data_IF_923587396096
#
_entry.id   IF_923587396096
#
_cell.length_a   1.000
_cell.length_b   1.000
_cell.length_c   1.000
_cell.angle_alpha   90.00
_cell.angle_beta   90.00
_cell.angle_gamma   90.00
#
_symmetry.space_group_name_H-M   'P 1'
#
loop_
_entity.id
_entity.type
_entity.pdbx_description
1 polymer ?
#
# COMPACT_ATOMS: atom_id res chain seq x y z
N UNK A 1 -27.87 36.79 26.04
CA UNK A 1 -28.92 35.72 26.57
C UNK A 1 -29.07 35.21 24.61
N UNK A 2 -28.51 34.90 23.84
CA UNK A 2 -28.90 34.18 22.79
C UNK A 2 -28.94 32.88 22.43
N UNK A 3 -29.66 31.70 22.65
CA UNK A 3 -30.15 30.37 22.45
C UNK A 3 -29.42 30.30 21.00
N UNK A 4 -28.55 29.40 21.16
CA UNK A 4 -27.47 29.11 19.56
C UNK A 4 -28.30 27.55 19.51
N UNK A 5 -29.48 27.64 18.57
CA UNK A 5 -30.47 25.91 18.14
C UNK A 5 -28.74 25.55 17.82
N UNK A 6 -28.80 24.03 17.78
CA UNK A 6 -27.80 22.82 17.30
C UNK A 6 -29.00 22.02 16.07
N UNK A 7 -28.51 21.78 14.84
CA UNK A 7 -29.70 21.13 14.47
C UNK A 7 -28.50 19.96 14.00
N UNK A 8 -29.11 18.70 14.28
CA UNK A 8 -28.67 16.91 13.95
C UNK A 8 -29.38 16.55 12.77
N UNK A 9 -28.45 16.69 12.14
CA UNK A 9 -28.72 16.02 11.15
C UNK A 9 -28.77 14.77 11.16
N UNK A 10 -30.00 13.72 11.02
CA UNK A 10 -30.59 12.29 10.85
C UNK A 10 -30.14 11.67 9.04
N UNK A 11 -29.33 11.03 8.88
CA UNK A 11 -29.13 10.53 7.95
C UNK A 11 -30.02 9.04 7.90
N UNK A 12 -30.99 9.00 7.41
CA UNK A 12 -32.31 8.15 7.27
C UNK A 12 -31.37 7.05 6.39
N UNK A 13 -31.19 5.98 6.79
CA UNK A 13 -30.88 4.49 5.76
C UNK A 13 -32.25 3.91 5.02
N UNK A 14 -32.07 3.52 3.53
CA UNK A 14 -33.13 3.37 3.07
C UNK A 14 -32.15 1.91 2.67
N UNK A 15 -33.34 1.12 3.63
CA UNK A 15 -33.54 -0.58 3.18
C UNK A 15 -34.31 -0.86 1.89
N UNK A 16 -33.76 -1.63 0.68
CA UNK A 16 -34.30 -2.14 -0.25
C UNK A 16 -34.27 -3.39 0.05
N UNK A 17 -35.67 -4.20 0.24
CA UNK A 17 -36.11 -5.41 0.11
C UNK A 17 -35.68 -6.13 -1.23
N UNK A 18 -34.85 -7.29 -1.66
CA UNK A 18 -34.98 -7.54 -2.58
C UNK A 18 -35.88 -8.64 -3.20
N UNK A 19 -36.49 -9.04 -4.11
CA UNK A 19 -37.58 -10.03 -4.48
C UNK A 19 -36.63 -11.09 -5.48
N UNK A 20 -36.59 -12.16 -5.04
CA UNK A 20 -36.13 -13.18 -5.60
C UNK A 20 -37.08 -14.20 -6.90
N UNK A 21 -36.26 -14.10 -7.87
CA UNK A 21 -36.93 -14.78 -9.08
C UNK A 21 -35.88 -15.81 -9.48
N UNK A 22 -36.76 -16.84 -9.26
CA UNK A 22 -35.36 -17.74 -9.66
C UNK A 22 -35.99 -18.32 -10.96
N UNK A 23 -34.86 -18.59 -11.86
CA UNK A 23 -35.13 -19.51 -13.62
C UNK A 23 -34.40 -21.09 -13.36
N UNK A 24 -35.29 -21.76 -13.46
CA UNK A 24 -34.72 -22.99 -13.85
C UNK A 24 -34.13 -23.03 -15.10
N UNK A 25 -32.91 -23.84 -15.14
CA UNK A 25 -32.84 -24.03 -16.65
C UNK A 25 -32.12 -25.91 -16.36
N UNK A 26 -33.09 -26.33 -17.13
CA UNK A 26 -32.97 -28.13 -17.62
C UNK A 26 -31.47 -28.88 -17.90
N UNK A 27 -31.40 -30.03 -17.77
CA UNK A 27 -30.17 -30.37 -18.11
C UNK A 27 -30.77 -31.40 -19.36
N UNK A 28 -30.78 -31.44 -20.93
CA UNK A 28 -30.43 -32.74 -21.32
C UNK A 28 -30.20 -31.93 -22.97
N UNK A 29 -28.63 -32.73 -23.04
CA UNK A 29 -28.72 -32.96 -24.46
C UNK A 29 -27.65 -33.47 -24.76
N UNK A 30 -26.94 -34.80 -24.77
CA UNK A 30 -25.85 -35.78 -25.19
C UNK A 30 -26.00 -35.85 -26.59
N UNK A 31 -24.98 -35.75 -27.18
CA UNK A 31 -24.44 -36.28 -28.63
C UNK A 31 -23.44 -36.97 -28.65
N UNK A 32 -22.93 -38.22 -28.59
CA UNK A 32 -21.28 -38.81 -29.08
C UNK A 32 -21.23 -38.98 -30.65
N UNK A 33 -20.23 -38.74 -30.74
CA UNK A 33 -19.12 -39.08 -31.93
C UNK A 33 -18.40 -39.41 -31.19
N UNK A 34 -17.92 -40.95 -31.54
CA UNK A 34 -16.26 -41.65 -31.74
C UNK A 34 -16.08 -41.81 -33.31
N UNK A 35 -14.63 -42.51 -33.32
CA UNK A 35 -13.83 -42.87 -34.11
C UNK A 35 -12.23 -42.02 -34.08
N UNK A 36 -11.29 -42.69 -34.30
CA UNK A 36 -10.56 -43.78 -34.83
C UNK A 36 -9.76 -43.68 -34.14
N UNK A 37 -8.95 -45.27 -33.71
CA UNK A 37 -7.58 -45.25 -33.32
C UNK A 37 -6.69 -45.59 -34.57
N UNK A 38 -6.04 -44.91 -34.45
CA UNK A 38 -4.69 -45.68 -35.03
C UNK A 38 -3.01 -45.92 -34.84
N UNK A 39 -2.91 -47.25 -35.14
CA UNK A 39 -1.55 -47.80 -34.48
C UNK A 39 -0.26 -47.09 -34.91
N UNK A 40 0.56 -47.11 -34.47
CA UNK A 40 1.96 -46.82 -34.59
C UNK A 40 2.93 -47.54 -33.44
N UNK A 41 3.40 -48.35 -34.19
CA UNK A 41 5.14 -48.98 -33.72
C UNK A 41 5.74 -47.91 -32.67
N UNK A 42 6.12 -49.45 -31.99
CA UNK A 42 7.02 -49.67 -30.92
C UNK A 42 8.73 -49.39 -31.96
N UNK A 43 9.30 -48.56 -31.47
CA UNK A 43 10.57 -48.20 -31.31
C UNK A 43 11.61 -48.49 -29.87
N UNK A 44 12.16 -49.49 -29.67
CA UNK A 44 12.96 -49.72 -29.26
C UNK A 44 14.21 -48.70 -29.20
N UNK A 45 14.69 -47.61 -28.13
CA UNK A 45 16.11 -47.01 -27.91
C UNK A 45 16.40 -47.37 -27.27
N UNK A 46 18.11 -47.37 -27.26
CA UNK A 46 18.77 -47.53 -26.28
C UNK A 46 18.74 -46.96 -24.46
N UNK A 47 18.85 -47.94 -23.72
CA UNK A 47 18.90 -48.10 -22.35
C UNK A 47 20.15 -47.11 -21.62
N UNK A 48 20.04 -45.98 -21.68
CA UNK A 48 21.12 -44.76 -20.55
C UNK A 48 20.94 -44.94 -19.62
N UNK A 49 21.89 -45.87 -19.09
CA UNK A 49 22.24 -45.92 -17.78
C UNK A 49 22.34 -44.81 -16.71
N UNK A 50 21.80 -45.00 -15.80
CA UNK A 50 21.47 -43.95 -14.32
C UNK A 50 22.56 -44.19 -13.65
N UNK A 51 23.56 -42.99 -14.12
CA UNK A 51 24.98 -42.94 -13.30
C UNK A 51 25.21 -41.26 -13.17
N UNK A 52 24.95 -40.40 -11.94
CA UNK A 52 25.50 -39.00 -11.70
C UNK A 52 24.56 -38.48 -11.47
N UNK A 53 23.53 -39.09 -10.24
CA UNK A 53 22.72 -37.90 -9.31
C UNK A 53 23.60 -37.23 -8.61
N UNK A 54 24.37 -35.75 -9.18
CA UNK A 54 25.12 -34.80 -8.61
C UNK A 54 24.14 -34.18 -8.00
N UNK A 55 24.67 -34.50 -6.21
CA UNK A 55 23.94 -34.00 -5.37
C UNK A 55 24.57 -32.74 -4.89
N UNK A 56 23.30 -32.00 -5.84
CA UNK A 56 23.30 -30.60 -5.16
C UNK A 56 23.91 -30.47 -4.56
N UNK A 57 24.80 -29.27 -3.84
CA UNK A 57 25.29 -29.15 -2.08
C UNK A 57 24.41 -28.54 -1.44
N UNK A 58 23.73 -28.85 -0.49
CA UNK A 58 22.40 -28.54 0.42
C UNK A 58 22.65 -27.04 0.87
N UNK A 59 21.58 -26.32 0.03
CA UNK A 59 21.43 -24.70 0.41
C UNK A 59 21.49 -24.42 1.80
N UNK A 60 22.54 -24.30 2.01
CA UNK A 60 22.71 -23.84 3.71
C UNK A 60 20.91 -23.03 4.12
N UNK A 61 20.43 -23.38 5.20
CA UNK A 61 19.28 -22.60 6.11
C UNK A 61 19.47 -20.99 5.72
N UNK A 62 19.15 -20.09 4.76
CA UNK A 62 19.56 -18.81 4.99
C UNK A 62 18.44 -18.23 5.88
N UNK A 63 19.90 -17.81 6.91
CA UNK A 63 19.15 -17.10 8.72
C UNK A 63 18.77 -15.92 7.88
N UNK A 64 17.43 -15.58 8.27
CA UNK A 64 16.52 -14.60 8.02
C UNK A 64 17.36 -13.47 8.63
N UNK A 65 17.52 -11.86 7.78
CA UNK A 65 18.37 -11.03 8.67
C UNK A 65 17.54 -10.42 9.44
N UNK A 66 18.03 -9.61 10.22
CA UNK A 66 17.49 -9.14 11.29
C UNK A 66 16.71 -8.03 10.96
N UNK A 67 16.78 -6.85 10.07
CA UNK A 67 15.63 -6.48 9.63
C UNK A 67 14.23 -7.53 9.00
N UNK A 68 14.36 -8.61 8.56
CA UNK A 68 13.34 -9.78 8.04
C UNK A 68 12.66 -9.99 9.28
N UNK A 69 13.49 -10.52 10.78
CA UNK A 69 13.19 -10.64 11.66
C UNK A 69 12.19 -9.38 12.59
N UNK A 70 12.38 -8.44 12.52
CA UNK A 70 11.59 -7.10 12.93
C UNK A 70 10.01 -7.53 12.16
N UNK A 71 10.11 -7.27 10.56
CA UNK A 71 8.75 -7.25 9.79
C UNK A 71 8.35 -8.45 10.21
N UNK A 72 8.67 -9.36 10.53
CA UNK A 72 7.68 -10.62 10.94
C UNK A 72 7.02 -10.60 11.91
N UNK A 73 8.19 -10.14 13.31
CA UNK A 73 7.71 -10.08 14.66
C UNK A 73 6.53 -8.93 14.38
N UNK A 74 6.95 -7.66 13.58
CA UNK A 74 5.76 -6.78 13.79
C UNK A 74 4.60 -7.45 13.23
N UNK A 75 4.29 -7.62 12.07
CA UNK A 75 3.25 -8.52 11.29
C UNK A 75 2.56 -9.52 12.37
N UNK A 76 3.38 -10.17 13.06
CA UNK A 76 2.75 -11.38 13.75
C UNK A 76 2.42 -11.01 15.18
N UNK A 77 2.89 -9.38 15.33
CA UNK A 77 2.26 -8.81 17.06
C UNK A 77 0.94 -8.94 17.39
N UNK A 78 0.45 -9.78 18.48
CA UNK A 78 -1.32 -9.76 18.88
C UNK A 78 -1.26 -8.45 19.51
N UNK A 79 -0.93 -7.75 19.75
CA UNK A 79 -1.04 -6.03 20.35
C UNK A 79 -1.78 -5.46 19.10
N UNK A 80 -1.45 -5.50 17.99
CA UNK A 80 -1.89 -5.14 16.89
C UNK A 80 -3.65 -5.53 16.69
N UNK A 81 -4.38 -4.29 16.56
CA UNK A 81 -5.70 -4.56 16.45
C UNK A 81 -6.36 -5.50 15.45
N UNK A 82 -7.21 -6.13 15.23
CA UNK A 82 -7.83 -7.57 14.62
C UNK A 82 -7.96 -7.13 13.29
N UNK A 83 -8.57 -6.06 13.18
CA UNK A 83 -9.10 -5.52 11.81
C UNK A 83 -7.84 -4.92 10.66
N UNK A 84 -6.88 -4.38 11.49
CA UNK A 84 -5.63 -4.04 10.55
C UNK A 84 -4.92 -5.32 10.21
N UNK A 85 -5.17 -6.81 11.40
CA UNK A 85 -4.20 -8.09 10.95
C UNK A 85 -4.69 -8.87 9.84
N UNK A 86 -6.22 -8.40 9.40
CA UNK A 86 -6.94 -9.04 8.41
C UNK A 86 -6.60 -8.13 7.24
N UNK A 87 -6.12 -7.03 7.14
CA UNK A 87 -5.56 -6.21 6.01
C UNK A 87 -4.16 -6.88 5.38
N UNK A 88 -3.14 -7.22 6.06
CA UNK A 88 -1.78 -7.65 6.33
C UNK A 88 -1.86 -8.44 4.58
N UNK A 89 -2.73 -9.86 4.26
CA UNK A 89 -2.68 -10.54 3.50
C UNK A 89 -2.87 -9.92 2.38
N UNK A 90 -3.86 -8.55 2.08
CA UNK A 90 -3.95 -8.38 1.12
C UNK A 90 -3.62 -7.18 0.51
N UNK A 91 -2.90 -6.18 1.48
CA UNK A 91 -1.40 -5.61 1.57
C UNK A 91 -0.22 -5.69 1.60
N UNK A 92 0.14 -7.36 1.59
CA UNK A 92 1.30 -7.77 1.73
C UNK A 92 2.47 -7.12 2.18
N UNK A 93 2.07 -6.50 3.98
CA UNK A 93 2.44 -5.79 4.47
C UNK A 93 4.15 -6.26 4.62
N UNK A 94 4.16 -7.44 4.86
CA UNK A 94 5.51 -8.28 5.41
C UNK A 94 6.25 -7.94 3.88
N UNK A 95 6.12 -7.99 2.64
CA UNK A 95 7.16 -7.83 1.51
C UNK A 95 7.24 -6.54 1.25
N UNK A 96 6.33 -5.62 1.60
CA UNK A 96 6.21 -4.47 1.27
C UNK A 96 7.15 -3.51 1.86
N UNK A 97 7.34 -3.56 3.34
CA UNK A 97 8.25 -3.35 4.35
C UNK A 97 9.52 -3.72 3.75
N UNK A 98 9.91 -5.12 3.52
CA UNK A 98 11.28 -5.90 3.43
C UNK A 98 11.58 -4.83 1.65
N UNK A 99 10.70 -4.96 0.78
CA UNK A 99 11.10 -4.25 -0.23
C UNK A 99 11.25 -2.38 -0.50
N UNK A 100 10.82 -1.85 0.73
CA UNK A 100 11.48 -0.84 1.22
C UNK A 100 12.54 -0.70 2.10
N UNK A 101 12.93 -1.87 2.73
CA UNK A 101 14.58 -2.04 3.54
C UNK A 101 13.90 -1.40 4.72
N UNK A 102 12.78 -1.14 5.77
CA UNK A 102 12.84 -0.88 6.84
C UNK A 102 13.36 -1.90 7.97
N UNK A 103 14.03 -1.25 8.79
CA UNK A 103 15.14 -2.17 9.35
C UNK A 103 15.28 -1.30 11.04
N UNK A 104 15.40 -1.99 11.77
CA UNK A 104 15.81 -1.70 13.59
C UNK A 104 16.29 -0.30 13.73
N UNK A 105 16.15 0.79 14.25
CA UNK A 105 17.01 1.92 14.54
C UNK A 105 16.87 3.02 13.54
N UNK A 106 16.05 2.75 12.65
CA UNK A 106 15.89 3.47 11.35
C UNK A 106 14.81 4.90 11.93
N UNK A 107 15.15 6.02 11.61
CA UNK A 107 13.73 7.29 11.88
C UNK A 107 13.26 7.64 10.52
N UNK A 108 11.75 7.39 10.71
CA UNK A 108 10.86 7.31 9.29
C UNK A 108 9.49 8.28 9.34
N UNK A 109 9.71 8.62 8.13
CA UNK A 109 8.56 9.35 8.08
C UNK A 109 6.91 8.77 7.11
N UNK A 110 6.01 8.49 7.77
CA UNK A 110 5.05 7.99 7.32
C UNK A 110 4.04 8.72 7.46
N UNK A 111 4.15 9.35 6.15
CA UNK A 111 3.43 10.95 5.19
C UNK A 111 2.09 10.84 5.16
N UNK A 112 1.05 11.07 5.44
CA UNK A 112 -0.22 11.00 5.34
C UNK A 112 -0.76 9.86 6.09
N UNK A 113 -0.13 9.35 7.12
CA UNK A 113 -0.51 7.84 7.50
C UNK A 113 -1.61 7.68 8.25
N UNK A 114 -2.70 8.58 7.75
CA UNK A 114 -4.33 7.83 7.82
C UNK A 114 -4.50 7.22 9.25
N UNK A 115 -5.44 6.46 9.74
CA UNK A 115 -5.83 5.92 10.82
C UNK A 115 -4.23 5.06 10.93
N UNK A 116 -3.00 5.17 10.68
CA UNK A 116 -1.30 4.86 11.79
C UNK A 116 -1.53 3.25 10.75
N UNK A 117 -2.17 2.42 10.28
CA UNK A 117 -1.37 1.12 9.82
C UNK A 117 -0.31 0.92 9.77
N UNK A 118 0.40 1.35 8.70
CA UNK A 118 1.63 1.54 8.70
C UNK A 118 2.31 1.95 9.75
N UNK A 119 2.15 3.14 10.42
CA UNK A 119 2.92 3.70 11.05
C UNK A 119 2.84 2.34 12.21
N UNK A 120 2.07 2.11 13.22
CA UNK A 120 1.96 0.99 13.91
C UNK A 120 3.22 -0.41 13.38
N UNK A 121 3.26 -0.91 12.17
CA UNK A 121 4.15 -1.57 11.60
C UNK A 121 5.51 -1.45 11.78
N UNK A 122 5.91 0.19 11.15
CA UNK A 122 6.90 0.72 11.05
C UNK A 122 7.73 0.97 13.04
N UNK A 123 6.50 1.54 13.60
CA UNK A 123 7.16 1.36 14.92
C UNK A 123 7.61 0.28 15.69
N UNK A 124 6.80 -1.17 15.46
CA UNK A 124 7.56 -2.19 16.04
C UNK A 124 8.75 -2.78 15.19
N UNK A 125 8.69 -2.86 14.13
CA UNK A 125 10.10 -2.54 12.79
C UNK A 125 11.56 -1.81 13.55
N UNK A 126 10.93 -0.77 13.41
CA UNK A 126 12.09 0.20 13.75
C UNK A 126 12.56 0.25 15.71
N UNK A 127 11.55 -0.50 16.17
CA UNK A 127 12.00 -0.37 17.69
C UNK A 127 12.33 0.49 18.15
N UNK A 128 12.47 -0.03 19.66
CA UNK A 128 13.10 1.22 20.73
C UNK A 128 14.10 2.07 20.60
N UNK A 129 15.33 1.87 19.63
CA UNK A 129 15.95 2.80 18.94
C UNK A 129 16.20 3.95 17.69
N UNK A 130 14.95 3.51 17.24
CA UNK A 130 14.45 3.84 15.78
C UNK A 130 13.18 4.37 16.03
N UNK A 131 12.78 5.56 15.19
CA UNK A 131 11.69 6.80 15.77
C UNK A 131 10.25 6.95 14.48
N UNK A 132 9.41 6.94 14.38
CA UNK A 132 8.28 6.75 13.53
C UNK A 132 7.76 8.46 13.68
N UNK A 133 8.04 9.00 12.75
CA UNK A 133 6.90 10.49 12.51
C UNK A 133 5.70 10.03 11.56
N UNK A 134 4.96 9.88 12.16
CA UNK A 134 3.33 10.04 11.77
C UNK A 134 2.46 11.51 10.99
N UNK A 135 2.48 11.42 9.82
CA UNK A 135 2.11 13.18 9.58
C UNK A 135 0.77 12.81 9.23
N UNK A 136 -0.50 13.44 9.54
CA UNK A 136 -2.03 13.90 8.85
C UNK A 136 -1.92 15.16 8.98
N UNK A 137 -2.37 15.93 8.10
CA UNK A 137 -3.49 16.82 7.97
C UNK A 137 -4.59 16.93 8.66
N UNK A 138 -5.36 18.11 8.70
CA UNK A 138 -6.44 18.00 9.40
C UNK A 138 -7.70 17.60 8.88
N UNK A 139 -7.68 17.52 7.38
CA UNK A 139 -8.87 16.32 6.91
C UNK A 139 -8.61 15.18 6.70
N UNK A 140 -6.99 14.41 7.25
CA UNK A 140 -6.71 12.68 7.30
C UNK A 140 -7.28 12.94 8.77
N UNK A 141 -7.11 13.86 10.09
CA UNK A 141 -7.12 13.68 11.31
C UNK A 141 -8.45 13.71 11.82
N UNK A 142 -9.49 14.35 10.71
CA UNK A 142 -10.85 14.02 11.01
C UNK A 142 -11.85 12.83 10.10
N UNK A 143 -10.98 12.48 9.21
CA UNK A 143 -11.68 10.97 8.92
C UNK A 143 -11.04 9.94 9.61
N UNK A 144 -9.95 9.83 9.79
CA UNK A 144 -9.53 8.56 10.85
C UNK A 144 -9.56 8.84 12.05
N UNK A 145 -10.33 9.63 12.66
CA UNK A 145 -10.22 10.27 14.35
C UNK A 145 -10.45 9.10 15.40
N UNK A 146 -11.51 8.33 14.62
CA UNK A 146 -11.53 6.64 15.59
C UNK A 146 -10.63 6.06 15.37
N UNK A 147 -9.84 5.57 14.30
CA UNK A 147 -8.64 4.78 14.24
C UNK A 147 -7.46 5.30 15.28
N UNK A 148 -7.56 6.58 15.12
CA UNK A 148 -6.36 7.21 15.71
C UNK A 148 -6.43 7.22 17.43
N UNK A 149 -7.87 7.34 18.05
CA UNK A 149 -7.94 7.33 18.94
C UNK A 149 -7.21 5.81 20.00
N UNK A 150 -7.87 4.72 19.15
CA UNK A 150 -7.25 3.70 19.94
C UNK A 150 -6.11 3.72 19.53
N UNK A 151 -5.06 3.80 18.16
CA UNK A 151 -4.06 3.43 18.07
C UNK A 151 -3.07 4.15 18.84
N UNK A 152 -3.03 5.87 19.46
CA UNK A 152 -2.21 6.05 20.54
C UNK A 152 -2.71 5.78 21.73
N UNK A 153 -3.82 5.23 22.29
CA UNK A 153 -4.38 5.04 23.50
C UNK A 153 -3.10 4.11 24.18
N UNK A 154 -2.96 5.06 25.53
CA UNK A 154 -2.43 4.69 27.08
C UNK A 154 -0.86 4.45 26.25
N UNK A 155 -0.35 5.58 25.34
CA UNK A 155 1.12 5.70 24.96
C UNK A 155 1.59 4.42 24.15
N UNK A 156 0.80 3.41 23.91
CA UNK A 156 1.00 2.03 23.03
C UNK A 156 2.10 2.26 22.17
N UNK A 157 2.40 3.06 21.57
CA UNK A 157 3.52 3.28 20.84
C UNK A 157 4.65 4.75 20.92
N UNK A 158 5.33 4.82 21.80
CA UNK A 158 6.26 5.04 22.64
C UNK A 158 7.12 5.88 21.43
N UNK A 159 7.47 5.02 20.63
CA UNK A 159 8.44 5.75 19.55
C UNK A 159 7.94 6.18 18.35
N UNK A 160 6.39 6.69 18.50
CA UNK A 160 6.16 7.35 17.37
C UNK A 160 5.68 8.91 17.99
N UNK A 161 5.84 9.71 17.14
CA UNK A 161 5.68 11.21 16.92
C UNK A 161 4.82 11.37 16.19
N UNK A 162 3.53 12.47 16.49
CA UNK A 162 2.80 12.51 15.89
C UNK A 162 2.98 14.24 15.42
N UNK A 163 3.27 14.28 14.17
CA UNK A 163 2.90 15.48 13.22
C UNK A 163 1.29 16.21 12.52
N UNK A 164 1.17 16.73 12.92
CA UNK A 164 -0.02 17.72 12.53
C UNK A 164 0.91 18.59 11.90
N UNK A 165 0.09 18.80 10.12
CA UNK A 165 0.75 20.23 10.02
C UNK A 165 -0.38 20.07 8.06
N UNK A 166 -0.62 21.17 7.64
CA UNK A 166 -1.15 21.16 6.13
C UNK A 166 -0.33 20.93 5.41
N UNK A 167 -0.86 20.74 4.13
CA UNK A 167 -0.42 20.11 3.20
C UNK A 167 0.72 21.20 2.26
N UNK A 168 1.02 22.28 2.63
CA UNK A 168 2.39 22.96 2.29
C UNK A 168 2.74 23.92 3.37
N UNK A 169 2.67 23.00 4.59
CA UNK A 169 3.24 23.63 5.28
C UNK A 169 3.65 23.17 6.40
N UNK A 170 4.81 22.00 5.84
CA UNK A 170 5.48 20.80 6.51
C UNK A 170 6.35 20.92 7.20
N UNK A 171 7.22 21.29 7.09
CA UNK A 171 8.56 22.46 7.81
C UNK A 171 9.45 21.31 8.15
N UNK A 172 9.74 20.26 7.02
CA UNK A 172 10.40 19.16 7.76
C UNK A 172 12.15 19.02 8.29
N UNK A 173 12.36 18.70 8.87
CA UNK A 173 13.94 18.69 9.56
C UNK A 173 14.94 18.08 8.27
N UNK A 174 15.88 18.84 8.07
CA UNK A 174 16.68 18.52 6.87
C UNK A 174 17.45 17.15 7.59
N UNK A 175 17.75 16.29 6.45
CA UNK A 175 18.54 14.75 6.27
C UNK A 175 18.61 14.39 7.43
N UNK A 176 17.03 14.33 7.96
CA UNK A 176 16.79 13.39 9.07
C UNK A 176 16.35 12.09 8.83
N UNK A 177 15.32 11.70 7.99
CA UNK A 177 15.09 10.22 7.87
C UNK A 177 15.66 9.65 6.86
N UNK A 178 15.78 8.03 7.33
CA UNK A 178 15.99 7.13 6.83
C UNK A 178 15.25 6.77 5.86
N UNK A 179 13.84 6.78 6.18
CA UNK A 179 12.87 6.78 5.24
C UNK A 179 11.71 7.39 5.07
N UNK A 180 11.01 7.65 4.04
CA UNK A 180 9.61 8.58 3.76
C UNK A 180 8.59 7.16 2.94
N UNK A 181 7.61 7.09 3.57
CA UNK A 181 6.27 6.09 3.34
C UNK A 181 5.36 6.80 2.61
N UNK A 182 5.07 6.88 1.56
CA UNK A 182 3.63 7.37 1.00
C UNK A 182 2.60 5.88 0.60
N UNK A 183 1.52 5.61 1.74
CA UNK A 183 1.26 4.44 1.29
C UNK A 183 -0.08 4.42 1.00
N UNK A 184 -0.59 4.93 -0.28
CA UNK A 184 -2.13 5.23 -1.19
C UNK A 184 -2.56 6.21 -0.67
N UNK A 185 -1.71 7.63 -1.07
CA UNK A 185 -2.01 8.85 -0.80
C UNK A 185 -0.85 9.45 -1.67
N UNK A 186 0.02 9.01 -2.42
CA UNK A 186 0.20 9.78 -3.28
C UNK A 186 -0.73 10.56 -4.37
N UNK A 187 -1.90 9.49 -4.92
CA UNK A 187 -2.90 10.31 -5.63
C UNK A 187 -3.18 11.66 -4.87
N UNK A 188 -3.77 11.61 -3.68
CA UNK A 188 -4.24 13.04 -2.73
C UNK A 188 -2.84 14.20 -3.00
N UNK A 189 -1.71 14.26 -3.62
CA UNK A 189 -0.99 15.14 -4.05
C UNK A 189 -1.84 15.68 -5.05
N UNK A 190 -2.41 15.24 -5.77
CA UNK A 190 -3.77 15.86 -6.57
C UNK A 190 -5.15 15.86 -6.53
N UNK A 191 -5.48 14.99 -5.28
CA UNK A 191 -6.96 15.46 -5.08
C UNK A 191 -7.26 17.04 -4.41
N UNK A 192 -8.35 17.74 -4.85
CA UNK A 192 -8.49 18.74 -4.21
C UNK A 192 -9.73 18.84 -3.63
N UNK A 193 -10.62 19.01 -2.34
CA UNK A 193 -11.78 19.05 -1.88
C UNK A 193 -11.49 20.54 -0.92
N UNK A 194 -11.72 21.73 -1.24
CA UNK A 194 -11.59 22.72 -0.73
C UNK A 194 -12.90 22.93 0.52
N UNK A 195 -13.63 22.24 0.42
CA UNK A 195 -14.95 22.27 1.09
C UNK A 195 -14.69 21.44 2.25
N UNK A 196 -14.02 20.44 1.80
CA UNK A 196 -13.74 19.09 3.00
C UNK A 196 -11.96 19.74 3.40
N UNK A 197 -11.92 20.87 3.22
CA UNK A 197 -10.72 21.82 3.62
C UNK A 197 -8.95 20.89 3.19
N UNK A 198 -9.58 20.15 1.86
CA UNK A 198 -8.18 19.93 1.13
C UNK A 198 -7.68 20.72 0.34
N UNK A 199 -7.31 21.61 0.23
CA UNK A 199 -6.33 22.67 -0.45
C UNK A 199 -5.63 22.19 -1.55
N UNK A 200 -5.33 22.75 -2.66
CA UNK A 200 -4.13 22.23 -3.88
C UNK A 200 -2.88 22.16 -2.81
N UNK A 201 -1.99 20.81 -2.89
CA UNK A 201 -0.93 20.85 -3.11
C UNK A 201 -0.09 21.28 -3.83
N UNK A 202 1.12 21.86 -3.40
CA UNK A 202 2.21 22.21 -4.40
C UNK A 202 3.14 20.78 -4.61
N UNK A 203 2.57 20.05 -5.39
CA UNK A 203 3.44 18.60 -5.47
C UNK A 203 5.32 19.16 -5.97
N UNK A 204 5.35 20.01 -6.48
CA UNK A 204 6.92 19.96 -6.34
C UNK A 204 7.80 21.09 -5.83
N UNK A 205 7.06 21.35 -4.51
CA UNK A 205 7.57 22.08 -3.22
C UNK A 205 7.48 20.85 -2.48
N UNK A 206 6.22 20.04 -2.20
CA UNK A 206 6.03 18.55 -1.64
C UNK A 206 7.60 18.03 -1.22
N UNK A 207 7.06 17.21 -2.80
CA UNK A 207 8.53 16.66 -3.26
C UNK A 207 9.89 17.09 -3.00
N UNK A 208 10.25 18.27 -2.90
CA UNK A 208 11.28 18.85 -2.74
C UNK A 208 11.66 19.08 -1.18
N UNK A 209 10.70 19.30 -0.48
CA UNK A 209 10.48 19.29 0.98
C UNK A 209 10.81 17.76 1.34
N UNK A 210 10.14 17.19 0.96
CA UNK A 210 10.45 15.30 1.24
C UNK A 210 12.06 14.88 0.87
N UNK A 211 12.54 15.47 -0.53
CA UNK A 211 13.85 15.02 -0.94
C UNK A 211 15.03 15.68 -0.11
N UNK A 212 14.59 17.18 0.44
CA UNK A 212 15.78 17.70 1.51
C UNK A 212 15.56 17.29 3.03
N UNK A 213 14.51 16.37 3.47
CA UNK A 213 13.95 15.66 4.66
C UNK A 213 14.78 14.01 4.98
N UNK A 214 15.23 13.84 3.62
CA UNK A 214 15.92 12.69 3.49
C UNK A 214 17.49 12.86 3.77
N UNK A 215 17.88 11.63 4.56
CA UNK A 215 19.36 11.62 4.55
C UNK A 215 20.20 11.31 2.68
N UNK A 216 21.25 11.13 2.71
CA UNK A 216 21.54 11.00 1.17
C UNK A 216 21.92 9.50 1.41
N UNK A 217 21.53 8.92 0.41
CA UNK A 217 20.92 7.51 0.45
C UNK A 217 19.58 6.69 0.79
N UNK A 218 19.10 7.91 1.50
CA UNK A 218 17.30 7.51 1.77
C UNK A 218 16.52 7.23 1.05
N UNK A 219 15.58 7.15 1.85
CA UNK A 219 14.68 6.02 0.76
C UNK A 219 12.89 6.95 0.60
N UNK A 220 12.89 6.98 -0.65
CA UNK A 220 11.46 7.27 -1.02
C UNK A 220 10.29 6.32 -1.12
N UNK A 221 9.70 5.06 -0.38
CA UNK A 221 8.76 4.24 -0.48
C UNK A 221 7.50 5.21 -0.82
N UNK A 222 6.88 4.65 -2.38
CA UNK A 222 5.46 4.72 -2.39
C UNK A 222 4.84 3.09 -2.60
N UNK A 223 3.35 2.88 -2.09
CA UNK A 223 2.63 2.40 -2.52
C UNK A 223 1.11 3.29 -2.78
N UNK A 224 0.87 3.46 -4.43
CA UNK A 224 -0.46 3.51 -5.07
C UNK A 224 -1.57 2.68 -5.52
N UNK A 225 -2.59 2.97 -5.67
CA UNK A 225 -3.64 2.74 -6.65
C UNK A 225 -3.57 3.11 -8.10
N UNK A 226 -3.20 2.24 -8.74
CA UNK A 226 -3.07 2.57 -10.47
C UNK A 226 -3.62 2.68 -11.08
N UNK A 227 -3.97 4.13 -11.64
CA UNK A 227 -4.97 4.19 -13.00
C UNK A 227 -4.43 4.03 -14.14
N UNK A 228 -5.69 3.68 -15.28
CA UNK A 228 -4.91 3.97 -16.57
C UNK A 228 -3.70 4.56 -17.14
N UNK A 229 -3.16 3.79 -17.80
CA UNK A 229 -2.10 4.89 -18.24
C UNK A 229 -2.45 6.17 -19.19
N UNK A 230 -1.66 6.84 -19.03
CA UNK A 230 -1.97 8.23 -19.79
C UNK A 230 -3.51 9.39 -18.64
N UNK A 231 -4.04 8.30 -17.82
CA UNK A 231 -4.70 9.24 -17.10
C UNK A 231 -4.32 10.17 -16.57
N UNK A 232 -5.20 11.42 -17.15
CA UNK A 232 -5.13 12.73 -16.41
C UNK A 232 -5.02 12.97 -14.71
N UNK A 233 -4.36 13.83 -13.92
CA UNK A 233 -3.99 14.22 -12.61
C UNK A 233 -5.74 14.06 -11.81
N UNK A 234 -6.27 14.77 -12.71
CA UNK A 234 -7.80 14.64 -11.90
C UNK A 234 -8.53 13.50 -11.53
N UNK A 235 -7.55 12.47 -11.94
CA UNK A 235 -8.29 11.17 -11.78
C UNK A 235 -7.97 10.79 -10.33
N UNK A 236 -7.40 11.31 -9.57
CA UNK A 236 -6.89 11.69 -8.18
C UNK A 236 -8.66 12.17 -7.69
N UNK A 237 -9.45 12.51 -8.18
CA UNK A 237 -10.44 13.37 -7.40
C UNK A 237 -11.60 12.30 -7.76
N UNK A 238 -11.85 11.71 -8.83
CA UNK A 238 -12.48 10.70 -9.15
C UNK A 238 -12.79 9.53 -9.08
N UNK A 239 -11.76 8.61 -9.45
CA UNK A 239 -10.60 6.78 -8.74
C UNK A 239 -10.33 7.35 -7.60
N UNK A 240 -9.32 8.00 -7.23
CA UNK A 240 -8.56 8.02 -5.62
C UNK A 240 -7.53 6.81 -6.62
N UNK A 241 -7.08 7.49 -7.75
CA UNK A 241 -5.73 6.51 -8.55
C UNK A 241 -4.70 7.36 -9.06
N UNK A 242 -3.54 7.20 -9.43
CA UNK A 242 -2.54 7.38 -10.42
C UNK A 242 -2.42 7.23 -11.10
N UNK A 243 -1.61 7.56 -12.55
CA UNK A 243 -1.03 7.74 -13.48
C UNK A 243 0.16 6.89 -13.46
N UNK A 244 1.04 5.64 -12.86
CA UNK A 244 2.24 5.31 -12.79
C UNK A 244 3.26 5.94 -13.31
N UNK A 245 3.51 6.40 -14.28
CA UNK A 245 4.16 7.14 -15.07
C UNK A 245 4.48 9.05 -14.70
N UNK A 246 2.97 9.64 -14.40
CA UNK A 246 3.08 10.86 -14.12
C UNK A 246 3.75 10.76 -12.54
N UNK A 247 3.47 10.12 -11.57
CA UNK A 247 4.25 10.11 -10.17
C UNK A 247 5.90 9.83 -10.44
N UNK A 248 6.20 8.66 -11.38
CA UNK A 248 7.71 8.55 -11.09
C UNK A 248 7.96 9.44 -12.10
N UNK A 249 7.97 10.23 -12.95
CA UNK A 249 7.97 11.56 -13.68
C UNK A 249 8.09 12.36 -12.63
N UNK A 250 7.20 12.83 -11.65
CA UNK A 250 7.00 13.99 -10.73
C UNK A 250 8.31 13.63 -9.65
N UNK A 251 8.58 12.71 -9.28
CA UNK A 251 9.29 12.50 -8.06
C UNK A 251 11.23 12.12 -8.65
N UNK A 252 11.25 11.85 -9.84
CA UNK A 252 12.34 12.09 -10.67
C UNK A 252 12.72 13.24 -10.93
N UNK A 253 11.74 14.20 -11.37
CA UNK A 253 11.38 15.82 -11.26
C UNK A 253 12.40 16.45 -10.23
N UNK A 254 12.29 15.87 -9.04
CA UNK A 254 12.29 16.38 -7.86
C UNK A 254 14.13 15.90 -7.33
N UNK A 255 14.48 15.33 -7.77
CA UNK A 255 15.65 14.31 -7.70
C UNK A 255 16.16 13.18 -7.06
N UNK A 256 15.10 12.50 -7.38
CA UNK A 256 15.58 11.24 -6.57
C UNK A 256 15.33 10.12 -8.31
N UNK A 257 15.64 8.92 -8.04
CA UNK A 257 16.33 8.07 -8.81
C UNK A 257 15.33 6.71 -8.45
N UNK A 258 14.97 5.95 -9.10
CA UNK A 258 14.23 5.01 -9.33
C UNK A 258 15.26 3.82 -8.60
N UNK A 259 14.78 3.73 -7.62
CA UNK A 259 16.07 2.27 -7.06
C UNK A 259 15.39 0.90 -7.56
N UNK A 260 14.07 0.71 -7.37
CA UNK A 260 13.48 -0.27 -7.58
C UNK A 260 12.24 -0.48 -7.94
N UNK A 261 11.26 -1.58 -8.38
CA UNK A 261 10.06 -1.87 -8.69
C UNK A 261 9.20 -3.13 -8.02
N UNK A 262 8.19 -3.22 -7.77
CA UNK A 262 8.14 -4.51 -7.36
C UNK A 262 6.48 -4.88 -7.59
N UNK A 263 6.02 -5.92 -7.94
CA UNK A 263 5.29 -6.53 -8.88
C UNK A 263 3.75 -7.37 -7.37
N UNK A 264 4.52 -6.94 -6.12
CA UNK A 264 4.18 -7.89 -5.21
C UNK A 264 2.46 -7.44 -5.30
N UNK A 265 2.01 -6.25 -5.61
CA UNK A 265 0.65 -6.28 -5.35
C UNK A 265 0.11 -5.60 -6.85
N UNK A 266 0.79 -5.84 -7.92
CA UNK A 266 0.29 -6.41 -8.93
C UNK A 266 -1.16 -6.95 -9.20
N UNK A 267 -2.40 -6.21 -9.28
CA UNK A 267 -3.67 -7.11 -9.83
C UNK A 267 -4.19 -7.08 -11.16
N UNK A 268 -3.99 -8.20 -11.87
CA UNK A 268 -4.56 -8.00 -13.66
C UNK A 268 -5.75 -7.74 -13.92
N UNK A 269 -6.45 -8.48 -13.06
CA UNK A 269 -8.14 -8.19 -12.93
C UNK A 269 -8.87 -6.87 -13.12
N UNK A 270 -8.04 -6.24 -12.10
CA UNK A 270 -8.54 -4.60 -11.97
C UNK A 270 -8.05 -3.67 -13.55
N UNK A 271 -9.33 -3.49 -13.80
CA UNK A 271 -9.75 -2.83 -15.37
C UNK A 271 -8.88 -0.99 -14.96
N UNK A 272 -8.67 -1.03 -13.49
CA UNK A 272 -8.30 0.44 -13.27
C UNK A 272 -9.14 1.71 -13.41
N UNK A 273 -10.39 1.38 -13.88
CA UNK A 273 -11.61 2.60 -14.48
C UNK A 273 -12.50 2.57 -13.14
N UNK A 274 -12.60 2.19 -12.07
CA UNK A 274 -13.36 2.17 -10.63
C UNK A 274 -12.62 2.86 -10.11
N UNK A 275 -13.49 3.43 -8.60
CA UNK A 275 -12.81 4.44 -8.10
C UNK A 275 -12.41 3.18 -6.74
N UNK A 276 -11.00 3.13 -6.18
CA UNK A 276 -10.66 2.67 -5.48
C UNK A 276 -11.35 2.69 -4.18
N UNK A 277 -12.39 2.65 -3.69
CA UNK A 277 -13.00 3.09 -2.53
C UNK A 277 -14.45 1.97 -3.01
N UNK A 278 -14.78 1.62 -4.53
CA UNK A 278 -15.94 1.15 -4.92
C UNK A 278 -15.57 -0.66 -4.93
N UNK A 279 -17.08 -0.95 -3.43
CA UNK A 279 -16.58 -2.25 -2.87
C UNK A 279 -16.23 -3.69 -3.96
N UNK A 280 -16.28 -3.55 -4.89
CA UNK A 280 -16.02 -4.70 -5.94
C UNK A 280 -14.88 -4.75 -6.23
N UNK A 281 -13.74 -3.34 -5.85
CA UNK A 281 -12.55 -3.70 -6.31
C UNK A 281 -11.53 -3.16 -4.70
N UNK A 282 -12.73 -2.49 -3.80
CA UNK A 282 -11.75 -2.02 -2.83
C UNK A 282 -10.63 -3.13 -1.67
N UNK A 283 -9.85 -2.72 -1.68
CA UNK A 283 -8.57 -3.63 -1.22
C UNK A 283 -7.72 -4.72 -1.76
N UNK A 284 -8.51 -4.86 -3.06
CA UNK A 284 -7.93 -5.69 -4.06
C UNK A 284 -7.63 -4.77 -5.38
N UNK A 285 -7.70 -3.80 -5.38
CA UNK A 285 -7.12 -2.66 -7.22
C UNK A 285 -5.69 -3.06 -7.34
N UNK A 286 -5.51 -2.97 -8.49
CA UNK A 286 -3.93 -2.61 -9.06
C UNK A 286 -3.46 -1.39 -8.55
N UNK A 287 -1.82 -2.09 -8.23
CA UNK A 287 -0.90 -1.14 -7.06
C UNK A 287 0.07 -1.17 -7.95
N UNK A 288 0.57 0.40 -7.75
CA UNK A 288 2.36 0.00 -8.10
C UNK A 288 3.02 0.06 -6.86
N UNK A 289 4.13 -0.96 -6.59
CA UNK A 289 4.99 -0.58 -5.49
C UNK A 289 6.33 0.02 -5.53
N UNK A 290 7.03 1.12 -5.63
CA UNK A 290 8.19 1.64 -5.94
C UNK A 290 9.12 2.21 -4.91
N UNK A 291 10.60 1.97 -5.21
CA UNK A 291 11.75 2.66 -4.54
C UNK A 291 12.25 3.61 -5.25
N UNK A 292 12.12 4.74 -4.52
CA UNK A 292 12.82 5.78 -5.09
C UNK A 292 14.36 5.90 -3.66
N UNK A 293 15.55 6.37 -4.43
CA UNK A 293 16.47 6.52 -3.52
C UNK A 293 16.95 8.16 -3.94
N UNK A 294 17.16 9.20 -2.29
CA UNK A 294 17.97 10.23 -2.76
C UNK A 294 19.63 9.61 -2.98
N UNK A 295 20.31 10.16 -4.19
CA UNK A 295 21.94 10.51 -4.26
C UNK A 295 22.62 10.24 -3.27
N UNK A 296 23.89 9.47 -3.09
CA UNK A 296 24.69 10.21 -2.31
C UNK A 296 25.18 11.57 -1.98
#
# INVERSE_FOLDING_TARGET
MERRTVIAAVILGLVVAGCSGGLRLDPTRSAAMAGSATEAATQTGPELRSEDAVKRPGSRPVVASPAEKAVLAAIANPARPAADRMRDKPRQSAAVLRFFHIAPGMTVLDLYSGGGYYTELLSYVVGQTGRVVAHNNTPYIRFASADLAGRYAAGRLPNVERLLAENNELELPVAHFDAVLMTNVYHDVYYVDEKAGWARIDAPALLAEVFRSLKPGGILGVVDHAAVAGAPPETANTLHRIDPALLKRDIAAAGFVLDAESDVLVNPTDDRTKSAFDPSVQGRTDQVVLRFRKPL
#
